data_IF_961216073106
#
_entry.id   IF_961216073106
#
_cell.length_a   1.000
_cell.length_b   1.000
_cell.length_c   1.000
_cell.angle_alpha   90.00
_cell.angle_beta   90.00
_cell.angle_gamma   90.00
#
_symmetry.space_group_name_H-M   'P 1'
#
loop_
_entity.id
_entity.type
_entity.pdbx_description
1 polymer ?
#
# COMPACT_ATOMS: atom_id res chain seq x y z
N UNK A 1 10.88 -10.41 9.45
CA UNK A 1 10.56 -11.39 10.86
C UNK A 1 9.34 -11.99 10.54
N UNK A 2 9.43 -13.88 10.33
CA UNK A 2 8.14 -14.23 9.90
C UNK A 2 7.53 -14.79 11.44
N UNK A 3 6.03 -13.96 10.80
CA UNK A 3 5.07 -14.15 11.93
C UNK A 3 4.57 -15.45 11.63
N UNK A 4 3.93 -16.07 12.33
CA UNK A 4 3.33 -17.71 11.85
C UNK A 4 1.87 -17.20 11.06
N UNK A 5 1.66 -17.67 9.99
CA UNK A 5 0.81 -17.55 9.18
C UNK A 5 -1.02 -17.15 10.31
N UNK A 6 -1.12 -18.26 11.40
CA UNK A 6 -2.56 -18.24 12.01
C UNK A 6 -2.55 -16.74 12.64
N UNK A 7 -1.52 -16.45 13.09
CA UNK A 7 -1.47 -14.69 13.98
C UNK A 7 -1.70 -13.65 12.84
N UNK A 8 -1.38 -14.21 11.69
CA UNK A 8 -1.09 -12.64 10.56
C UNK A 8 -2.36 -12.77 9.78
N UNK A 9 -3.29 -13.60 9.65
CA UNK A 9 -4.49 -13.78 8.73
C UNK A 9 -5.61 -13.57 9.59
N UNK A 10 -5.71 -13.68 10.92
CA UNK A 10 -6.86 -13.96 11.85
C UNK A 10 -6.79 -12.49 12.75
N UNK A 11 -5.48 -11.93 13.25
CA UNK A 11 -5.44 -10.21 13.78
C UNK A 11 -5.28 -9.20 12.84
N UNK A 12 -6.52 -9.07 12.01
CA UNK A 12 -6.12 -7.61 10.96
C UNK A 12 -5.78 -6.39 12.53
N UNK A 13 -5.44 -6.68 13.35
CA UNK A 13 -4.98 -5.45 13.66
C UNK A 13 -3.40 -5.68 14.29
N UNK A 14 -2.73 -6.43 13.74
CA UNK A 14 -1.59 -7.00 13.54
C UNK A 14 -0.84 -6.28 12.58
N UNK A 15 -1.84 -6.36 11.22
CA UNK A 15 -1.18 -6.29 9.85
C UNK A 15 -0.78 -4.72 9.76
N UNK A 16 0.02 -4.33 8.89
CA UNK A 16 0.84 -2.89 8.42
C UNK A 16 -0.19 -3.15 7.10
N UNK A 17 -0.89 -1.82 6.63
CA UNK A 17 -1.10 -1.70 5.28
C UNK A 17 -0.23 -1.93 4.55
N UNK A 18 -0.34 -1.63 3.12
CA UNK A 18 0.08 -1.87 2.47
C UNK A 18 -0.04 -0.98 1.05
N UNK A 19 0.59 -0.84 0.08
CA UNK A 19 0.18 0.05 -1.24
C UNK A 19 0.42 -0.86 -2.34
N UNK A 20 -0.25 -1.00 -3.01
CA UNK A 20 0.31 -2.28 -4.74
C UNK A 20 -0.96 -0.94 -5.66
N UNK A 21 0.40 -1.32 -7.02
CA UNK A 21 -0.25 -1.08 -8.37
C UNK A 21 -1.75 -1.44 -8.73
N UNK A 22 -2.30 -0.59 -8.95
CA UNK A 22 -3.91 -0.76 -9.05
C UNK A 22 -4.14 -1.54 -10.24
N UNK A 23 -3.35 -0.99 -11.55
CA UNK A 23 -3.37 -2.04 -12.47
C UNK A 23 -2.50 -3.54 -12.66
N UNK A 24 -1.65 -3.73 -12.06
CA UNK A 24 -1.72 -4.71 -11.32
C UNK A 24 -2.19 -5.98 -10.43
N UNK A 25 -2.34 -5.56 -9.52
CA UNK A 25 -3.24 -6.21 -8.33
C UNK A 25 -4.70 -6.37 -8.43
N UNK A 26 -5.59 -5.28 -9.23
CA UNK A 26 -6.53 -5.00 -9.34
C UNK A 26 -7.38 -5.52 -10.99
N UNK A 27 -6.61 -6.15 -11.23
CA UNK A 27 -6.91 -6.13 -13.09
C UNK A 27 -8.31 -6.96 -12.62
N UNK A 28 -9.57 -5.69 -13.33
CA UNK A 28 -10.77 -6.80 -13.21
C UNK A 28 -11.04 -7.71 -14.49
N UNK A 29 -10.24 -8.23 -15.08
CA UNK A 29 -10.57 -8.96 -16.57
C UNK A 29 -10.55 -10.13 -16.45
N UNK A 30 -10.31 -10.55 -15.22
CA UNK A 30 -10.14 -12.38 -14.90
C UNK A 30 -10.90 -12.96 -14.71
N UNK A 31 -12.19 -13.30 -14.74
CA UNK A 31 -13.15 -14.35 -13.95
C UNK A 31 -12.68 -15.41 -13.74
N UNK A 32 -11.16 -15.80 -13.52
CA UNK A 32 -10.46 -16.66 -12.78
C UNK A 32 -10.57 -16.80 -11.71
N UNK A 33 -11.33 -17.91 -10.86
CA UNK A 33 -11.51 -18.32 -9.29
C UNK A 33 -10.08 -17.64 -8.70
N UNK A 34 -8.65 -17.90 -9.26
CA UNK A 34 -7.79 -17.60 -8.31
C UNK A 34 -7.44 -16.18 -8.48
N UNK A 35 -7.87 -15.12 -9.97
CA UNK A 35 -8.13 -13.71 -9.46
C UNK A 35 -8.96 -13.28 -8.34
N UNK A 36 -9.75 -13.91 -8.49
CA UNK A 36 -11.44 -13.28 -7.68
C UNK A 36 -10.30 -13.81 -5.69
N UNK A 37 -10.32 -14.74 -5.74
CA UNK A 37 -9.32 -15.16 -4.66
C UNK A 37 -8.52 -13.97 -3.75
N UNK A 38 -7.38 -14.09 -4.96
CA UNK A 38 -6.13 -13.14 -4.68
C UNK A 38 -6.69 -11.65 -4.73
N UNK A 39 -7.74 -10.89 -5.45
CA UNK A 39 -8.55 -9.46 -4.73
C UNK A 39 -9.13 -9.74 -3.27
N UNK A 40 -9.87 -10.89 -2.85
CA UNK A 40 -10.34 -10.53 -1.43
C UNK A 40 -8.99 -10.87 -0.88
N UNK A 41 -7.94 -11.70 -1.10
CA UNK A 41 -7.23 -11.58 -0.20
C UNK A 41 -6.30 -10.44 -0.13
N UNK A 42 -5.86 -9.45 -1.16
CA UNK A 42 -5.54 -8.21 -1.40
C UNK A 42 -6.22 -7.34 -0.35
N UNK A 43 -7.44 -7.56 -0.45
CA UNK A 43 -8.32 -6.38 0.48
C UNK A 43 -8.66 -6.76 1.98
N UNK A 44 -8.60 -8.15 2.05
CA UNK A 44 -8.07 -8.61 3.82
C UNK A 44 -7.47 -8.25 4.44
N UNK A 45 -6.50 -8.30 3.48
CA UNK A 45 -5.10 -7.83 3.93
C UNK A 45 -4.44 -6.41 4.20
N UNK A 46 -5.47 -5.69 3.86
CA UNK A 46 -5.04 -4.18 4.71
C UNK A 46 -4.23 -3.72 3.39
N UNK A 47 -4.40 -4.11 2.00
CA UNK A 47 -3.82 -2.96 1.01
C UNK A 47 -4.16 -2.27 0.23
N UNK A 48 -4.19 -1.03 0.14
CA UNK A 48 -4.06 0.15 -0.46
C UNK A 48 -4.07 0.42 -2.28
N UNK A 49 -5.21 0.35 -3.12
CA UNK A 49 -4.83 0.50 -4.37
C UNK A 49 -4.19 1.93 -4.54
N UNK A 50 -2.79 2.13 -5.76
CA UNK A 50 -2.59 3.17 -6.44
C UNK A 50 -2.28 3.33 -7.45
N UNK A 51 -2.56 4.02 -7.88
CA UNK A 51 -2.13 4.60 -9.94
C UNK A 51 -1.30 5.24 -9.83
N UNK A 52 -0.27 4.38 -10.78
CA UNK A 52 1.04 4.52 -11.75
C UNK A 52 0.98 6.02 -12.34
N UNK A 53 2.02 7.06 -12.23
CA UNK A 53 1.93 7.67 -12.74
C UNK A 53 1.01 8.70 -12.55
N UNK A 54 -0.09 9.18 -11.55
CA UNK A 54 -0.96 9.18 -11.14
C UNK A 54 -0.95 10.74 -10.44
N UNK A 55 0.56 11.42 -10.52
CA UNK A 55 1.35 12.35 -9.86
C UNK A 55 1.13 12.38 -8.49
N UNK A 56 1.38 13.37 -8.01
CA UNK A 56 1.76 13.81 -5.96
C UNK A 56 0.27 14.30 -5.90
N UNK A 57 -0.79 14.54 -6.77
CA UNK A 57 -2.20 15.27 -6.05
C UNK A 57 -3.12 14.48 -6.57
N UNK A 58 -2.86 13.04 -6.40
CA UNK A 58 -3.68 11.76 -6.67
C UNK A 58 -4.27 11.63 -5.01
N UNK A 59 -5.40 11.25 -4.66
CA UNK A 59 -6.15 10.66 -3.96
C UNK A 59 -5.62 9.65 -3.09
N UNK A 60 -5.16 8.68 -3.31
CA UNK A 60 -4.82 7.12 -2.89
C UNK A 60 -2.90 7.74 -1.85
N UNK A 61 -2.65 8.77 -2.65
CA UNK A 61 -1.72 9.31 -1.06
C UNK A 61 -2.04 10.25 -0.10
N UNK A 62 -3.73 11.02 -0.63
CA UNK A 62 -4.11 11.22 1.16
C UNK A 62 -4.92 10.41 1.50
N UNK A 63 -5.18 8.96 1.04
CA UNK A 63 -5.58 7.89 1.81
C UNK A 63 -4.69 6.81 3.15
N UNK A 64 -3.51 7.21 2.22
CA UNK A 64 -2.54 6.46 2.60
C UNK A 64 -1.97 7.50 3.91
N UNK A 65 -2.04 9.09 3.62
CA UNK A 65 -1.99 9.38 4.41
C UNK A 65 -2.64 9.51 5.87
N UNK A 66 -4.52 9.43 5.54
CA UNK A 66 -5.36 9.04 6.59
C UNK A 66 -4.75 7.75 7.53
N UNK A 67 -4.59 6.76 6.84
CA UNK A 67 -3.43 5.93 7.48
C UNK A 67 -2.89 6.05 8.66
N UNK A 68 -2.05 6.55 8.00
CA UNK A 68 -1.11 7.02 9.25
C UNK A 68 -1.48 7.79 10.95
N UNK A 69 -2.30 9.05 9.58
CA UNK A 69 -3.16 9.68 10.90
C UNK A 69 -3.85 9.31 11.67
N UNK A 70 -4.23 7.85 11.84
CA UNK A 70 -5.03 6.57 12.96
C UNK A 70 -4.25 6.02 13.75
N UNK A 71 -2.74 6.26 13.36
CA UNK A 71 -2.03 5.92 14.24
C UNK A 71 -1.57 4.03 13.57
N UNK A 72 -2.01 4.06 12.44
CA UNK A 72 -1.72 2.45 11.62
C UNK A 72 -0.23 2.67 11.25
N UNK A 73 0.42 1.37 10.97
CA UNK A 73 1.41 1.12 10.27
C UNK A 73 1.29 1.28 8.67
N UNK A 74 2.15 1.60 7.91
CA UNK A 74 2.15 1.90 6.36
C UNK A 74 3.34 1.86 5.83
N UNK A 75 3.16 0.64 4.94
CA UNK A 75 5.05 -0.45 4.14
C UNK A 75 4.31 -0.01 3.02
N UNK A 76 5.79 1.08 2.57
CA UNK A 76 6.16 1.38 1.47
C UNK A 76 7.52 0.78 0.63
N UNK A 77 7.29 0.95 -0.52
CA UNK A 77 8.68 0.46 -1.18
C UNK A 77 8.95 1.80 -2.05
N UNK A 78 10.41 2.44 -1.34
CA UNK A 78 10.53 4.10 -2.27
C UNK A 78 10.64 4.27 -3.77
N UNK A 79 11.16 2.89 -4.60
CA UNK A 79 10.96 2.81 -6.09
C UNK A 79 9.75 3.26 -6.58
N UNK A 80 8.47 3.03 -6.17
CA UNK A 80 7.39 2.95 -6.59
C UNK A 80 7.30 1.86 -7.77
N UNK A 81 8.19 0.52 -7.92
CA UNK A 81 7.93 -0.57 -8.84
C UNK A 81 8.11 -1.68 -8.11
N UNK A 82 7.28 -2.95 -8.74
CA UNK A 82 7.32 -4.08 -8.47
C UNK A 82 8.32 -4.89 -8.76
N UNK A 83 9.29 -4.22 -9.66
CA UNK A 83 10.35 -5.20 -9.91
C UNK A 83 11.54 -4.76 -8.51
N UNK A 84 12.50 -5.00 -8.40
CA UNK A 84 13.56 -4.69 -7.24
C UNK A 84 14.97 -5.04 -7.81
N UNK A 85 15.61 -4.13 -8.13
CA UNK A 85 16.66 -4.22 -9.06
C UNK A 85 18.17 -4.41 -7.30
N UNK A 86 19.29 -4.68 -7.87
CA UNK A 86 20.42 -4.95 -7.10
C UNK A 86 20.91 -3.42 -6.68
N UNK A 87 20.48 -2.41 -7.00
CA UNK A 87 21.00 -1.22 -6.32
C UNK A 87 19.76 -0.53 -6.22
N UNK A 88 19.26 0.54 -5.01
CA UNK A 88 18.34 1.51 -4.67
C UNK A 88 18.15 2.09 -5.65
N UNK A 89 17.51 2.07 -6.25
CA UNK A 89 17.15 3.17 -7.56
C UNK A 89 16.34 4.65 -7.25
N UNK A 90 15.92 5.57 -8.03
CA UNK A 90 15.58 7.08 -7.24
C UNK A 90 14.84 6.68 -6.24
N UNK A 91 14.35 7.21 -5.51
CA UNK A 91 13.12 7.33 -4.28
C UNK A 91 11.68 8.38 -4.94
N UNK A 92 10.94 7.71 -5.26
CA UNK A 92 9.81 8.68 -5.17
C UNK A 92 9.14 9.45 -4.57
N UNK A 93 8.55 11.28 -5.17
CA UNK A 93 8.44 12.28 -4.50
C UNK A 93 7.31 11.91 -3.26
N UNK A 94 6.09 10.79 -4.30
CA UNK A 94 5.15 10.33 -3.44
C UNK A 94 5.07 9.92 -1.81
N UNK A 95 6.26 9.34 -1.40
CA UNK A 95 6.52 9.00 -0.14
C UNK A 95 6.14 10.27 0.64
N UNK A 96 7.35 11.21 0.52
CA UNK A 96 7.12 12.25 1.30
C UNK A 96 6.00 12.88 1.59
N UNK A 97 5.54 13.23 0.31
CA UNK A 97 4.14 13.77 0.06
C UNK A 97 3.09 13.78 1.19
N UNK A 98 3.40 12.18 1.51
CA UNK A 98 2.68 10.89 2.23
C UNK A 98 2.90 11.52 3.89
N UNK A 99 4.20 11.40 3.88
CA UNK A 99 4.69 12.27 5.62
C UNK A 99 4.47 13.54 5.68
N UNK A 100 4.45 14.63 4.91
CA UNK A 100 4.33 16.00 4.59
C UNK A 100 2.83 15.79 5.02
N UNK A 101 1.67 15.25 4.64
CA UNK A 101 0.18 15.39 4.48
C UNK A 101 -0.07 14.82 5.98
N UNK A 102 0.71 13.60 6.20
CA UNK A 102 0.38 13.06 8.13
C UNK A 102 1.09 14.58 9.06
N UNK A 103 1.83 14.76 8.76
CA UNK A 103 2.57 16.31 9.75
C UNK A 103 1.35 17.30 9.57
N UNK A 104 1.20 17.66 8.57
CA UNK A 104 0.06 18.39 8.16
C UNK A 104 -1.18 18.00 8.90
N UNK A 105 -1.65 17.37 9.35
CA UNK A 105 -3.13 17.03 9.63
C UNK A 105 -2.90 16.67 11.10
N UNK A 106 -1.97 16.37 11.78
CA UNK A 106 -1.60 15.63 13.03
C UNK A 106 -1.24 16.63 13.80
N UNK A 107 -0.22 17.28 13.40
CA UNK A 107 0.32 18.85 14.12
C UNK A 107 1.87 17.80 14.81
N UNK A 108 1.92 16.78 14.52
CA UNK A 108 3.37 15.80 14.75
C UNK A 108 4.01 15.46 13.89
#
# INVERSE_FOLDING_TARGET
TLIPLGITLWNQSKLRWGVCAADICFRSNSHSLKTMFLHECILAGKVLPIVRLGGLNQIELKVASHVLCRGDWLHLYPEGRCEQKSRIELIRHGIAKVVVMNVMETGK
#
